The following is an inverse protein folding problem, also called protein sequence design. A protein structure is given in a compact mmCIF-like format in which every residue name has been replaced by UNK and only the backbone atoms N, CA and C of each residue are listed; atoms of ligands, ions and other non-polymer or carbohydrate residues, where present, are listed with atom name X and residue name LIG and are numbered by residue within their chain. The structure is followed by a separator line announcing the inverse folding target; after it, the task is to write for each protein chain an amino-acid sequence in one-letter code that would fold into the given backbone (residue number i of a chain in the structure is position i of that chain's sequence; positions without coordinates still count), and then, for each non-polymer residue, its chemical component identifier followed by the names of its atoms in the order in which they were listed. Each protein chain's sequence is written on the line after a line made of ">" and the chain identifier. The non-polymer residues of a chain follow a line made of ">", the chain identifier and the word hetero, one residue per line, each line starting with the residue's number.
data_IF_092296111414
#
_entry.id   IF_092296111414
#
_cell.length_a   1.000
_cell.length_b   1.000
_cell.length_c   1.000
_cell.angle_alpha   90.00
_cell.angle_beta   90.00
_cell.angle_gamma   90.00
#
_symmetry.space_group_name_H-M   'P 1'
#
loop_
_entity.id
_entity.type
_entity.pdbx_description
1 polymer ?
#
# COMPACT_ATOMS: atom_id res chain seq x y z
N UNK A 1 29.73 -6.86 12.21
CA UNK A 1 28.81 -7.15 10.61
C UNK A 1 27.76 -5.45 10.16
N UNK A 2 28.20 -5.20 8.83
CA UNK A 2 27.67 -4.29 8.10
C UNK A 2 26.18 -3.90 8.47
N UNK A 3 25.45 -2.88 8.84
CA UNK A 3 24.51 -2.30 8.94
C UNK A 3 23.73 -2.44 7.91
N UNK A 4 23.11 -3.65 7.09
CA UNK A 4 22.18 -3.37 5.80
C UNK A 4 21.23 -2.37 6.60
N UNK A 5 21.18 -1.13 5.16
CA UNK A 5 20.36 -0.15 5.30
C UNK A 5 18.90 -0.21 5.23
N UNK A 6 18.08 0.02 6.34
CA UNK A 6 16.58 0.11 6.81
C UNK A 6 16.10 0.37 5.64
N UNK A 7 16.29 0.25 4.33
CA UNK A 7 15.93 1.08 3.23
C UNK A 7 14.39 0.50 2.66
N UNK A 8 13.39 1.49 2.35
CA UNK A 8 12.28 1.49 1.98
C UNK A 8 12.45 1.02 0.57
N UNK A 9 11.79 0.07 0.16
CA UNK A 9 11.66 0.16 -1.56
C UNK A 9 10.45 -0.19 -1.76
N UNK A 10 10.29 0.29 -2.98
CA UNK A 10 8.67 0.14 -4.08
C UNK A 10 9.25 -1.16 -4.90
N UNK A 11 8.09 -2.30 -5.14
CA UNK A 11 8.57 -2.95 -6.00
C UNK A 11 7.47 -3.25 -7.08
N UNK A 12 6.62 -2.79 -6.96
CA UNK A 12 5.19 -2.75 -7.79
C UNK A 12 4.62 -1.48 -8.20
N UNK A 13 4.51 -0.80 -9.00
CA UNK A 13 3.66 0.01 -9.34
C UNK A 13 2.47 0.21 -11.00
N UNK A 14 1.25 0.15 -10.20
CA UNK A 14 0.35 0.26 -11.79
C UNK A 14 -0.21 1.02 -11.52
N UNK A 15 -1.09 1.65 -12.58
CA UNK A 15 -1.61 2.26 -12.88
C UNK A 15 -2.95 1.78 -13.31
N UNK A 16 -3.92 1.84 -12.48
CA UNK A 16 -5.50 1.62 -12.20
C UNK A 16 -6.85 2.91 -12.87
N UNK A 17 -7.68 2.32 -13.33
CA UNK A 17 -8.81 2.79 -13.88
C UNK A 17 -8.46 3.85 -15.06
N UNK A 18 -7.40 3.16 -16.04
CA UNK A 18 -7.03 3.86 -17.08
C UNK A 18 -6.34 4.82 -16.94
N UNK A 19 -5.71 5.18 -15.67
CA UNK A 19 -4.52 5.86 -15.46
C UNK A 19 -4.51 6.65 -14.36
N UNK A 20 -5.80 6.79 -13.47
CA UNK A 20 -6.44 7.75 -12.56
C UNK A 20 -5.98 7.10 -11.56
N UNK A 21 -5.54 5.76 -11.17
CA UNK A 21 -4.91 5.61 -9.88
C UNK A 21 -4.20 4.60 -9.71
N UNK A 22 -3.18 5.67 -9.31
CA UNK A 22 -1.64 4.81 -8.73
C UNK A 22 -1.89 3.85 -7.71
N UNK A 23 -1.30 2.61 -8.04
CA UNK A 23 -1.34 1.77 -6.62
C UNK A 23 -0.28 1.13 -6.82
N UNK A 24 0.78 0.89 -5.85
CA UNK A 24 1.93 1.08 -5.37
C UNK A 24 2.43 0.11 -4.28
N UNK A 25 2.97 -1.50 -4.23
CA UNK A 25 3.58 -2.18 -3.56
C UNK A 25 5.21 -1.64 -3.09
N UNK A 26 5.39 -1.68 -1.87
CA UNK A 26 6.25 -1.40 -0.82
C UNK A 26 7.22 -2.08 -0.16
N UNK A 27 8.08 -1.99 0.45
CA UNK A 27 8.95 -2.42 1.38
C UNK A 27 9.23 -1.38 2.89
N UNK A 28 8.73 -1.11 3.85
CA UNK A 28 9.20 -0.95 4.94
C UNK A 28 9.85 -1.72 6.17
N UNK A 29 11.20 -1.14 6.61
CA UNK A 29 11.27 -2.23 7.66
C UNK A 29 10.17 -1.31 9.17
N UNK A 30 9.62 -1.55 10.37
CA UNK A 30 8.91 -1.23 11.03
C UNK A 30 9.23 -1.62 12.42
N UNK A 31 9.78 -1.04 13.30
CA UNK A 31 10.52 -0.41 14.94
C UNK A 31 9.20 -1.70 15.34
N UNK A 32 8.37 -1.64 15.12
CA UNK A 32 7.10 -2.11 15.81
C UNK A 32 6.89 -3.65 15.54
N UNK A 33 7.88 -4.51 14.53
CA UNK A 33 7.35 -5.87 14.51
C UNK A 33 8.41 -6.49 14.87
N UNK A 34 8.26 -7.04 16.00
CA UNK A 34 9.14 -8.35 16.59
C UNK A 34 10.47 -9.08 15.95
N UNK A 35 10.53 -8.52 14.29
CA UNK A 35 11.27 -9.68 13.93
C UNK A 35 12.10 -8.44 12.64
N UNK A 36 13.46 -8.95 12.46
CA UNK A 36 14.12 -8.64 11.17
C UNK A 36 13.48 -8.52 10.02
N UNK A 37 12.32 -8.83 9.59
CA UNK A 37 11.60 -9.06 8.77
C UNK A 37 10.61 -7.79 7.93
N UNK A 38 11.18 -8.06 6.65
CA UNK A 38 10.11 -6.41 6.12
C UNK A 38 8.80 -6.69 6.03
N UNK A 39 7.88 -5.99 5.89
CA UNK A 39 6.48 -5.70 6.42
C UNK A 39 6.18 -4.94 4.95
N UNK A 40 5.38 -5.99 4.48
CA UNK A 40 4.28 -5.44 3.02
C UNK A 40 3.86 -4.27 3.34
N UNK A 41 4.17 -3.12 2.44
CA UNK A 41 2.64 -1.97 2.60
C UNK A 41 2.13 -1.84 1.39
N UNK A 42 0.87 -1.86 1.36
CA UNK A 42 0.26 -1.54 -0.15
C UNK A 42 0.10 -0.32 0.49
N UNK A 43 0.36 1.06 -1.01
CA UNK A 43 -0.27 2.12 -0.84
C UNK A 43 -1.05 2.44 -1.91
N UNK A 44 -2.19 3.24 -2.06
CA UNK A 44 -2.88 3.73 -3.47
C UNK A 44 -2.83 5.28 -3.17
N UNK A 45 -2.17 5.90 -4.85
CA UNK A 45 -2.36 7.39 -4.29
C UNK A 45 -3.60 7.42 -5.19
N UNK A 46 -4.45 7.63 -4.33
CA UNK A 46 -5.64 8.74 -5.13
C UNK A 46 -5.72 9.64 -5.62
N UNK A 47 -5.28 10.43 -6.68
CA UNK A 47 -5.00 11.92 -7.01
C UNK A 47 -6.21 12.82 -7.31
N UNK A 48 -7.63 11.73 -7.24
CA UNK A 48 -8.80 12.81 -7.11
C UNK A 48 -9.05 13.61 -5.95
N UNK A 49 -8.38 12.90 -4.50
CA UNK A 49 -8.84 13.98 -3.20
C UNK A 49 -7.65 14.03 -2.85
N UNK A 50 -6.28 13.61 -3.47
CA UNK A 50 -4.82 14.18 -3.29
C UNK A 50 -4.39 13.45 -2.00
N UNK A 51 -4.16 12.14 -2.02
CA UNK A 51 -4.60 11.40 -1.10
C UNK A 51 -3.59 10.27 -1.16
N UNK A 52 -2.58 9.80 -0.08
CA UNK A 52 -2.04 8.50 0.08
C UNK A 52 -2.77 8.05 0.83
N UNK A 53 -2.78 6.73 0.66
CA UNK A 53 -4.22 5.66 1.30
C UNK A 53 -3.21 4.73 1.65
N UNK A 54 -2.89 4.84 3.07
CA UNK A 54 -2.09 3.70 3.83
C UNK A 54 -3.17 2.57 4.48
N UNK A 55 -2.80 1.25 4.15
CA UNK A 55 -3.51 0.19 4.54
C UNK A 55 -2.07 -0.40 5.21
N UNK A 56 -2.80 -0.93 6.57
CA UNK A 56 -1.67 -1.63 7.20
C UNK A 56 -2.63 -2.94 7.99
N UNK A 57 -2.09 -4.58 7.72
CA UNK A 57 -2.30 -5.39 8.22
C UNK A 57 -2.69 -5.53 9.46
N UNK A 58 -1.23 -4.77 9.90
CA UNK A 58 -1.38 -5.14 11.95
C UNK A 58 -2.03 -3.82 12.20
N UNK A 59 -2.55 -2.77 12.06
CA UNK A 59 -3.64 -1.98 12.40
C UNK A 59 -2.64 -0.99 13.43
N UNK A 60 -1.39 -0.75 13.04
CA UNK A 60 0.06 0.00 13.81
C UNK A 60 -0.34 1.33 12.92
N UNK A 61 -0.17 3.04 13.73
CA UNK A 61 -0.17 3.91 12.97
C UNK A 61 0.86 3.80 12.00
N UNK A 62 1.13 5.11 11.16
CA UNK A 62 2.22 5.15 10.24
C UNK A 62 3.45 5.94 11.18
N UNK A 63 4.74 4.95 10.88
CA UNK A 63 6.04 5.99 11.55
C UNK A 63 6.71 6.55 10.70
N UNK A 64 8.37 6.73 10.95
CA UNK A 64 8.79 7.52 10.11
C UNK A 64 8.91 6.64 8.64
N UNK A 65 9.67 5.27 9.14
CA UNK A 65 9.70 4.28 7.95
C UNK A 65 8.32 4.71 6.75
N UNK A 66 7.34 4.67 7.08
CA UNK A 66 6.28 5.23 6.28
C UNK A 66 6.70 6.51 5.63
N UNK A 67 7.08 7.22 5.93
CA UNK A 67 6.93 8.72 5.35
C UNK A 67 8.06 8.80 4.06
N UNK A 68 9.39 7.56 3.98
CA UNK A 68 10.03 7.75 3.29
C UNK A 68 9.97 6.63 1.88
N UNK A 69 8.64 5.84 2.14
CA UNK A 69 8.02 5.01 1.28
C UNK A 69 6.99 5.55 0.49
N UNK A 70 6.07 6.52 1.19
CA UNK A 70 5.37 7.88 0.81
C UNK A 70 6.09 8.88 -0.53
N UNK A 71 7.04 9.15 0.18
CA UNK A 71 8.05 9.70 -0.41
C UNK A 71 8.47 9.04 -2.12
N UNK A 72 9.09 7.82 -1.85
CA UNK A 72 9.17 7.23 -3.21
C UNK A 72 8.30 7.07 -4.65
N UNK A 73 7.17 6.60 -3.34
CA UNK A 73 5.53 5.97 -4.20
C UNK A 73 4.96 7.63 -4.88
N UNK A 74 5.27 9.06 -4.07
CA UNK A 74 5.11 10.25 -4.69
C UNK A 74 6.22 10.75 -5.98
N UNK A 75 7.22 10.44 -5.41
CA UNK A 75 8.16 10.44 -6.66
C UNK A 75 8.15 10.14 -8.07
N UNK A 76 7.74 8.68 -8.28
CA UNK A 76 7.26 7.88 -8.88
C UNK A 76 5.51 8.34 -9.85
N UNK A 77 5.16 8.64 -8.71
CA UNK A 77 3.70 9.89 -9.25
C UNK A 77 4.11 11.06 -10.17
N UNK A 78 5.04 11.62 -9.29
CA UNK A 78 5.48 13.17 -10.44
C UNK A 78 5.88 12.81 -11.67
N UNK A 79 7.02 11.47 -11.44
CA UNK A 79 7.52 11.15 -12.78
C UNK A 79 6.64 10.74 -13.97
N UNK A 80 5.72 9.69 -13.12
CA UNK A 80 4.64 9.05 -14.56
C UNK A 80 3.44 10.27 -15.04
N UNK A 81 3.22 11.69 -14.22
CA UNK A 81 2.37 12.40 -14.78
C UNK A 81 2.97 13.25 -15.27
N UNK A 82 5.01 13.67 -15.18
CA UNK A 82 5.12 14.08 -16.42
C UNK A 82 5.74 13.56 -17.66
N UNK A 83 5.50 12.43 -17.62
CA UNK A 83 5.44 11.56 -19.03
C UNK A 83 4.06 11.66 -19.47
N UNK A 84 3.24 12.07 -19.61
CA UNK A 84 1.51 12.83 -20.22
C UNK A 84 0.60 12.38 -19.44
N UNK A 85 0.70 11.51 -18.31
CA UNK A 85 -0.90 11.77 -17.57
C UNK A 85 -1.13 13.32 -17.05
N UNK A 86 -2.58 13.39 -17.11
CA UNK A 86 -3.12 14.58 -17.43
C UNK A 86 -2.70 14.94 -15.87
N UNK A 87 -1.88 16.42 -15.69
CA UNK A 87 -1.82 17.33 -14.31
C UNK A 87 -3.23 17.37 -13.97
N UNK A 88 -3.80 16.95 -12.94
CA UNK A 88 -4.87 17.82 -12.14
C UNK A 88 -4.57 18.65 -11.03
N UNK A 89 -3.83 18.49 -10.32
CA UNK A 89 -3.46 19.37 -9.09
C UNK A 89 -2.01 19.35 -8.54
N UNK A 90 -1.21 20.38 -8.12
CA UNK A 90 -0.22 20.24 -6.84
C UNK A 90 0.12 19.73 -6.03
N UNK A 91 0.45 18.10 -6.04
CA UNK A 91 0.64 17.36 -4.73
C UNK A 91 0.88 17.72 -3.86
N UNK A 92 0.67 18.34 -3.00
CA UNK A 92 1.26 18.05 -1.60
C UNK A 92 0.25 16.84 -1.17
N UNK A 93 0.14 15.90 -0.87
CA UNK A 93 -0.95 14.96 -0.75
C UNK A 93 -1.17 14.71 0.59
N UNK A 94 -1.84 14.36 0.66
CA UNK A 94 -2.46 13.93 2.45
C UNK A 94 -1.86 12.35 3.03
N UNK A 95 -1.68 12.25 3.97
CA UNK A 95 -1.42 10.50 4.12
C UNK A 95 -3.18 10.50 4.89
N UNK A 96 -3.83 9.36 4.38
CA UNK A 96 -5.29 8.60 4.68
C UNK A 96 -5.05 7.81 5.34
N UNK A 97 -5.19 7.24 6.82
CA UNK A 97 -4.95 6.20 7.43
C UNK A 97 -6.52 5.34 7.16
N UNK A 98 -6.19 4.25 6.20
CA UNK A 98 -7.61 3.30 5.59
C UNK A 98 -8.03 1.85 6.43
N UNK A 99 -8.55 2.51 6.80
CA UNK A 99 -9.40 0.54 7.65
C UNK A 99 -9.47 -0.39 6.80
N UNK A 100 -8.84 -1.27 7.01
CA UNK A 100 -8.47 -2.74 6.81
C UNK A 100 -9.24 -3.69 7.25
N UNK A 101 -8.89 -5.08 6.95
CA UNK A 101 -8.82 -5.98 7.66
C UNK A 101 -7.40 -6.19 8.08
N UNK A 102 -7.76 -6.81 9.74
CA UNK A 102 -6.02 -7.07 10.38
C UNK A 102 -5.78 -7.98 10.65
N UNK A 103 -4.64 -8.60 9.94
CA UNK A 103 -4.32 -10.19 10.17
C UNK A 103 -4.02 -10.48 11.82
N UNK A 104 -4.16 -11.81 12.12
CA UNK A 104 -3.81 -12.49 13.49
C UNK A 104 -1.88 -12.84 13.09
N UNK A 105 -1.54 -12.13 14.11
CA UNK A 105 0.00 -12.25 14.37
C UNK A 105 0.29 -11.54 13.32
N UNK A 106 1.98 -12.08 13.17
CA UNK A 106 3.08 -11.29 12.84
C UNK A 106 3.43 -11.81 11.43
N UNK A 107 3.60 -12.85 10.68
CA UNK A 107 3.61 -13.22 9.56
C UNK A 107 3.19 -13.40 8.16
N UNK A 108 1.86 -12.98 8.44
CA UNK A 108 0.93 -12.99 7.00
C UNK A 108 0.78 -11.82 6.34
N UNK A 109 2.15 -10.50 6.65
CA UNK A 109 1.61 -9.15 6.37
C UNK A 109 1.56 -9.15 4.55
N UNK A 110 2.10 -10.08 3.74
CA UNK A 110 2.61 -10.40 2.62
C UNK A 110 1.43 -10.41 1.33
N UNK A 111 0.25 -11.58 2.41
CA UNK A 111 -0.45 -12.21 1.95
C UNK A 111 -1.71 -11.52 2.07
N UNK A 112 -1.94 -10.52 3.13
CA UNK A 112 -3.02 -9.25 3.33
C UNK A 112 -2.42 -8.35 2.22
N UNK A 113 -1.38 -8.04 2.01
CA UNK A 113 -1.12 -7.10 1.57
C UNK A 113 -1.68 -7.23 -0.37
N UNK A 114 -1.31 -8.70 -0.94
CA UNK A 114 -2.09 -9.17 -1.99
C UNK A 114 -3.28 -9.01 -2.42
N UNK A 115 -4.04 -9.31 -0.92
CA UNK A 115 -5.25 -9.86 -1.18
C UNK A 115 -6.43 -8.06 -0.99
N UNK A 116 -5.53 -7.10 -0.35
CA UNK A 116 -5.93 -5.61 -0.83
C UNK A 116 -5.97 -5.40 -2.24
N UNK A 117 -4.57 -5.51 -2.72
CA UNK A 117 -4.36 -5.41 -4.34
C UNK A 117 -5.31 -6.05 -5.02
N UNK A 118 -5.46 -7.40 -4.88
CA UNK A 118 -6.33 -7.96 -5.63
C UNK A 118 -7.33 -7.03 -5.73
N UNK A 119 -8.03 -6.95 -4.52
CA UNK A 119 -9.93 -6.38 -3.77
C UNK A 119 -9.21 -4.51 -4.83
N UNK A 120 -8.82 -4.06 -4.62
CA UNK A 120 -8.49 -2.38 -4.87
C UNK A 120 -8.55 -2.41 -6.74
N UNK A 121 -7.74 -3.70 -7.25
CA UNK A 121 -7.35 -3.34 -8.83
C UNK A 121 -8.37 -4.20 -9.21
N UNK A 122 -9.62 -5.26 -8.74
CA UNK A 122 -10.31 -6.18 -9.97
C UNK A 122 -11.69 -5.63 -9.79
N UNK A 123 -12.19 -4.30 -9.43
CA UNK A 123 -13.05 -3.42 -9.13
C UNK A 123 -13.13 -1.87 -9.22
N UNK A 124 -13.76 -1.28 -10.29
CA UNK A 124 -13.71 0.14 -9.90
C UNK A 124 -14.18 0.65 -8.26
N UNK A 125 -14.98 0.05 -7.50
CA UNK A 125 -15.49 0.21 -6.20
C UNK A 125 -14.52 -0.86 -5.29
N UNK A 126 -13.65 -1.54 -6.01
CA UNK A 126 -12.66 -1.95 -4.82
C UNK A 126 -12.28 -1.76 -3.60
N UNK A 127 -11.32 -0.07 -3.76
CA UNK A 127 -11.13 0.26 -2.46
C UNK A 127 -12.15 0.76 -1.36
N UNK A 128 -13.32 1.27 -1.93
CA UNK A 128 -14.66 1.52 -1.11
C UNK A 128 -14.78 0.11 -0.14
N UNK A 129 -15.13 -0.81 -1.46
CA UNK A 129 -15.25 -2.31 -0.50
C UNK A 129 -14.43 -2.62 0.70
N UNK A 130 -12.92 -2.51 0.43
CA UNK A 130 -12.17 -3.10 1.22
C UNK A 130 -11.87 -2.47 2.55
N UNK A 131 -12.65 -0.55 2.96
CA UNK A 131 -12.64 0.16 3.19
C UNK A 131 -13.61 -0.50 4.36
N UNK A 132 -14.83 -1.34 3.97
CA UNK A 132 -15.92 -1.69 4.77
C UNK A 132 -15.92 -3.06 5.27
N UNK A 133 -14.24 -3.85 4.99
CA UNK A 133 -14.70 -5.35 4.63
C UNK A 133 -13.59 -5.48 6.69
N UNK A 134 -14.34 -6.13 7.49
CA UNK A 134 -13.92 -6.70 8.74
C UNK A 134 -12.81 -7.57 8.64
N UNK A 135 -12.94 -8.39 7.92
CA UNK A 135 -12.19 -9.76 8.18
C UNK A 135 -12.09 -10.13 6.86
N UNK A 136 -10.81 -11.06 7.00
CA UNK A 136 -10.37 -12.10 5.97
C UNK A 136 -11.17 -13.10 6.65
N UNK A 137 -11.42 -14.50 5.81
CA UNK A 137 -11.91 -16.02 6.20
C UNK A 137 -10.74 -16.50 5.83
N UNK A 138 -10.94 -17.69 6.39
CA UNK A 138 -9.69 -18.80 5.87
C UNK A 138 -9.74 -19.07 4.43
N UNK A 139 -10.71 -19.21 3.91
CA UNK A 139 -10.54 -19.36 2.54
C UNK A 139 -10.43 -18.40 1.64
N UNK A 140 -11.16 -17.28 1.87
CA UNK A 140 -10.41 -15.93 1.09
C UNK A 140 -8.61 -16.05 1.58
N UNK A 141 -8.34 -16.12 2.50
CA UNK A 141 -7.07 -16.28 2.65
C UNK A 141 -6.22 -17.45 1.94
N UNK A 142 -6.38 -18.76 1.92
CA UNK A 142 -6.01 -20.03 1.01
C UNK A 142 -5.96 -19.58 -0.47
N UNK A 143 -7.08 -18.80 -0.46
CA UNK A 143 -6.65 -18.79 -2.31
C UNK A 143 -5.93 -17.78 -2.39
N UNK A 144 -5.41 -16.64 -1.97
CA UNK A 144 -4.51 -15.91 -1.93
C UNK A 144 -3.15 -16.38 -1.67
N UNK A 145 -2.87 -17.42 -0.51
CA UNK A 145 -1.79 -18.49 -0.87
C UNK A 145 -1.14 -18.84 -1.76
N UNK A 146 -2.02 -19.31 -2.91
CA UNK A 146 -2.15 -20.29 -3.76
C UNK A 146 -1.73 -20.08 -5.35
N UNK A 147 -1.73 -18.37 -5.54
CA UNK A 147 -1.52 -17.75 -6.66
C UNK A 147 0.12 -17.65 -6.39
#
# INVERSE_FOLDING_TARGET
>A
MQNASKECQLFHTDLINGGDVLVAIGRAYMDCVPTDTVHGIPLVIDPWDDSVLYFNPLGNEPGDDFKDLTTLVLNDWKMLVGRGIKKRRNYEMLIDIVRCPIQEGYVECIYFVLAFMQEITLTVVGLALLQTKEFYTEADMSLVRQE
#
